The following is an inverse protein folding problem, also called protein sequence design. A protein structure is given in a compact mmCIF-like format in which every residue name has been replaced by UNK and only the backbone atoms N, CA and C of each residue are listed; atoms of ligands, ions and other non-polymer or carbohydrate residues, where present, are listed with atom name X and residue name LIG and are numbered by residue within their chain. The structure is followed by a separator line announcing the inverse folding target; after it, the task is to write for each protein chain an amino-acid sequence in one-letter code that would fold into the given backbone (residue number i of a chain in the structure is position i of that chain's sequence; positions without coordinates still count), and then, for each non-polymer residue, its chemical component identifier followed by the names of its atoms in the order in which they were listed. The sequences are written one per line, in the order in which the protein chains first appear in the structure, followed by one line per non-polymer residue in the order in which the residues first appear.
data_IF_121381578343
#
_entry.id   IF_121381578343
#
_cell.length_a   1.000
_cell.length_b   1.000
_cell.length_c   1.000
_cell.angle_alpha   90.00
_cell.angle_beta   90.00
_cell.angle_gamma   90.00
#
_symmetry.space_group_name_H-M   'P 1'
#
loop_
_entity.id
_entity.type
_entity.pdbx_description
1 polymer ?
#
# COMPACT_ATOMS: atom_id res chain seq x y z
N UNK A 1 17.28 26.47 -21.74
CA UNK A 1 16.81 25.02 -20.20
C UNK A 1 15.26 25.35 -20.20
N UNK A 2 15.00 24.47 -20.06
CA UNK A 2 13.48 23.87 -19.69
C UNK A 2 12.80 24.39 -18.40
N UNK A 3 12.03 25.23 -18.28
CA UNK A 3 11.40 25.92 -17.06
C UNK A 3 11.32 25.18 -15.98
N UNK A 4 11.56 25.28 -15.03
CA UNK A 4 11.25 23.89 -13.92
C UNK A 4 9.82 24.64 -13.42
N UNK A 5 8.86 24.11 -13.69
CA UNK A 5 7.36 24.38 -12.56
C UNK A 5 8.28 24.31 -11.01
N UNK A 6 7.41 25.70 -10.35
CA UNK A 6 7.74 25.25 -8.63
C UNK A 6 7.51 23.89 -8.31
N UNK A 7 5.80 24.01 -7.96
CA UNK A 7 4.95 22.59 -7.27
C UNK A 7 5.83 20.80 -8.66
N UNK A 8 5.80 21.31 -9.62
CA UNK A 8 5.61 19.83 -10.40
C UNK A 8 7.49 19.87 -11.35
N UNK A 9 8.20 20.54 -10.75
CA UNK A 9 9.52 20.24 -11.24
C UNK A 9 9.99 19.91 -12.65
N UNK A 10 10.02 18.62 -12.94
CA UNK A 10 10.33 18.38 -14.54
C UNK A 10 8.88 17.82 -14.79
N UNK A 11 7.58 17.36 -14.48
CA UNK A 11 6.46 16.52 -14.77
C UNK A 11 6.13 17.26 -15.87
N UNK A 12 5.79 16.78 -16.83
CA UNK A 12 4.98 17.12 -17.94
C UNK A 12 3.33 17.59 -17.13
N UNK A 13 2.93 18.62 -18.09
CA UNK A 13 1.39 18.84 -17.40
C UNK A 13 0.37 18.31 -17.42
N UNK A 14 0.48 17.32 -18.81
CA UNK A 14 -0.51 15.93 -18.89
C UNK A 14 -0.69 15.16 -17.78
N UNK A 15 0.38 14.97 -17.12
CA UNK A 15 0.07 14.32 -15.64
C UNK A 15 -0.27 14.74 -14.12
N UNK A 16 -0.11 15.94 -14.24
CA UNK A 16 -0.07 16.84 -13.17
C UNK A 16 -1.30 16.69 -12.40
N UNK A 17 -2.57 16.81 -12.64
CA UNK A 17 -3.51 15.86 -12.13
C UNK A 17 -3.94 15.08 -11.56
N UNK A 18 -3.38 13.70 -12.28
CA UNK A 18 -3.12 12.10 -11.53
C UNK A 18 -2.00 12.25 -10.78
N UNK A 19 -1.05 13.06 -10.73
CA UNK A 19 -0.22 13.02 -9.69
C UNK A 19 -0.83 13.60 -8.47
N UNK A 20 -1.44 14.88 -8.48
CA UNK A 20 -2.62 15.74 -7.56
C UNK A 20 -3.21 14.65 -6.84
N UNK A 21 -3.87 13.51 -7.85
CA UNK A 21 -5.20 12.53 -7.46
C UNK A 21 -4.35 11.31 -6.57
N UNK A 22 -2.54 11.19 -6.72
CA UNK A 22 -2.04 9.87 -6.10
C UNK A 22 -1.67 10.40 -5.12
N UNK A 23 -1.75 12.10 -4.75
CA UNK A 23 -0.85 12.62 -3.52
C UNK A 23 -2.26 12.61 -2.83
N UNK A 24 -3.62 12.99 -3.08
CA UNK A 24 -4.72 13.37 -2.31
C UNK A 24 -5.32 11.61 -1.94
N UNK A 25 -5.05 10.63 -2.80
CA UNK A 25 -5.24 9.34 -2.46
C UNK A 25 -4.53 8.68 -1.14
N UNK A 26 -2.65 8.83 -1.12
CA UNK A 26 -2.59 8.47 -0.08
C UNK A 26 -2.09 9.38 1.04
N UNK A 27 -2.92 10.44 0.90
CA UNK A 27 -2.80 11.32 1.95
C UNK A 27 -4.34 10.88 2.79
N UNK A 28 -5.50 10.32 1.87
CA UNK A 28 -6.55 9.56 2.80
C UNK A 28 -6.07 8.30 3.30
N UNK A 29 -4.77 7.55 3.21
CA UNK A 29 -4.33 6.70 3.98
C UNK A 29 -3.74 7.20 4.78
N UNK A 30 -2.91 8.12 4.91
CA UNK A 30 -2.27 8.82 6.25
C UNK A 30 -2.92 9.36 6.95
N UNK A 31 -4.24 9.50 7.43
CA UNK A 31 -5.38 10.05 7.76
C UNK A 31 -5.49 9.02 9.13
N UNK A 32 -5.72 7.96 8.38
CA UNK A 32 -5.50 6.76 9.67
C UNK A 32 -4.42 6.67 10.65
N UNK A 33 -3.18 7.65 10.33
CA UNK A 33 -2.10 7.44 11.50
C UNK A 33 -2.48 9.10 12.00
N UNK A 34 -2.75 9.77 11.20
CA UNK A 34 -2.86 11.07 11.94
C UNK A 34 -3.99 11.77 12.75
N UNK A 35 -5.20 11.47 12.63
CA UNK A 35 -6.45 11.39 13.00
C UNK A 35 -7.15 10.63 14.05
N UNK A 36 -7.71 11.57 15.30
CA UNK A 36 -8.09 10.76 16.70
C UNK A 36 -9.04 9.77 16.35
N UNK A 37 -9.88 10.02 15.72
CA UNK A 37 -10.78 8.44 15.49
C UNK A 37 -10.21 7.39 15.17
N UNK A 38 -9.62 7.77 15.22
CA UNK A 38 -8.28 5.87 14.47
C UNK A 38 -7.44 6.01 15.48
N UNK A 39 -6.95 6.68 16.46
CA UNK A 39 -5.99 6.14 17.69
C UNK A 39 -6.04 4.72 18.28
N UNK A 40 -7.79 4.08 17.96
CA UNK A 40 -7.44 2.80 18.42
C UNK A 40 -6.76 1.57 17.40
N UNK A 41 -6.30 1.88 16.47
CA UNK A 41 -4.79 1.26 16.02
C UNK A 41 -3.66 1.51 16.53
N UNK A 42 -3.63 2.49 17.76
CA UNK A 42 -2.53 2.46 18.69
C UNK A 42 -2.89 2.11 20.19
N UNK A 43 -3.56 3.25 20.59
CA UNK A 43 -3.89 2.57 21.57
C UNK A 43 -5.12 1.63 22.29
N UNK A 44 -5.14 0.72 23.03
CA UNK A 44 -6.23 -0.24 23.42
C UNK A 44 -5.96 0.02 25.10
N UNK A 45 -7.72 -0.11 24.98
CA UNK A 45 -8.04 -0.37 26.89
C UNK A 45 -8.91 -1.57 27.13
N UNK A 46 -7.98 -2.14 27.90
CA UNK A 46 -8.51 -3.46 28.07
C UNK A 46 -9.62 -3.18 30.07
N UNK A 47 -10.96 -3.48 30.03
CA UNK A 47 -11.08 -3.11 31.61
C UNK A 47 -11.06 -4.36 32.33
N UNK A 48 -10.58 -4.61 33.62
CA UNK A 48 -10.29 -5.26 33.94
C UNK A 48 -10.63 -5.89 35.82
N UNK A 49 -11.52 -6.79 35.78
CA UNK A 49 -12.65 -6.49 36.05
C UNK A 49 -12.09 -7.01 38.14
N UNK A 50 -10.87 -7.39 38.06
CA UNK A 50 -10.21 -7.74 39.55
C UNK A 50 -8.85 -7.37 39.41
N UNK A 51 -8.20 -7.08 40.80
CA UNK A 51 -6.79 -6.19 40.64
C UNK A 51 -5.69 -7.04 40.54
N UNK A 52 -6.71 -8.39 40.37
CA UNK A 52 -5.21 -9.89 40.89
C UNK A 52 -4.81 -10.02 38.90
N UNK A 53 -5.81 -9.62 37.89
CA UNK A 53 -5.86 -9.42 37.06
C UNK A 53 -4.58 -8.52 36.08
N UNK A 54 -4.15 -7.98 36.63
CA UNK A 54 -3.57 -6.25 36.63
C UNK A 54 -2.15 -7.08 36.34
N UNK A 55 -1.33 -6.96 35.28
CA UNK A 55 0.09 -7.05 34.59
C UNK A 55 1.30 -7.04 35.50
N UNK A 56 2.06 -7.79 35.66
CA UNK A 56 3.16 -7.71 36.88
C UNK A 56 4.01 -6.39 36.32
N UNK A 57 4.82 -5.99 37.41
CA UNK A 57 5.62 -4.85 37.32
C UNK A 57 6.68 -4.95 36.12
N UNK A 58 7.13 -5.63 35.30
CA UNK A 58 8.03 -6.85 34.64
C UNK A 58 7.35 -7.33 33.38
N UNK A 59 6.24 -7.36 33.35
CA UNK A 59 5.51 -8.60 32.87
C UNK A 59 5.23 -7.87 31.00
N UNK A 60 5.69 -8.53 30.20
CA UNK A 60 5.54 -8.08 29.18
C UNK A 60 3.69 -8.34 28.28
N UNK A 61 3.16 -7.03 27.83
CA UNK A 61 1.80 -7.37 27.95
C UNK A 61 1.37 -8.34 27.02
N UNK A 62 2.07 -8.70 25.83
CA UNK A 62 1.67 -10.10 25.53
C UNK A 62 2.00 -11.25 26.07
N UNK A 63 2.50 -11.05 27.32
CA UNK A 63 2.74 -12.58 27.82
C UNK A 63 1.74 -12.42 29.27
N UNK A 64 1.00 -11.34 29.79
CA UNK A 64 -0.12 -11.02 30.14
C UNK A 64 -1.58 -11.60 29.60
N UNK A 65 -1.69 -11.13 28.62
CA UNK A 65 -2.87 -11.50 27.77
C UNK A 65 -3.02 -12.83 27.35
N UNK A 66 -1.39 -13.76 27.30
CA UNK A 66 -1.73 -15.12 27.02
C UNK A 66 -2.02 -16.02 28.12
N UNK A 67 -1.65 -15.49 29.10
CA UNK A 67 -1.72 -16.25 30.52
C UNK A 67 -3.09 -16.12 31.19
N UNK A 68 -3.73 -14.59 30.84
CA UNK A 68 -4.95 -14.25 31.16
C UNK A 68 -5.78 -15.04 30.44
N UNK A 69 -5.74 -15.42 29.50
CA UNK A 69 -6.17 -16.35 27.90
C UNK A 69 -7.41 -15.80 27.39
N UNK A 70 -6.49 -14.23 27.04
CA UNK A 70 -7.28 -13.18 26.33
C UNK A 70 -7.19 -13.15 25.13
N UNK A 71 -6.90 -14.63 24.21
CA UNK A 71 -6.43 -14.62 22.99
C UNK A 71 -6.97 -13.26 21.88
N UNK A 72 -7.99 -12.94 21.70
CA UNK A 72 -8.81 -12.22 20.99
C UNK A 72 -8.08 -11.08 21.08
N UNK A 73 -8.08 -10.30 22.45
CA UNK A 73 -7.58 -9.10 22.75
C UNK A 73 -5.61 -9.03 21.91
N UNK A 74 -5.26 -10.53 22.42
CA UNK A 74 -3.65 -10.70 21.93
C UNK A 74 -4.02 -10.22 20.38
N UNK A 75 -4.43 -11.21 19.84
CA UNK A 75 -4.75 -10.99 18.28
C UNK A 75 -4.84 -9.75 17.29
N UNK A 76 -5.58 -9.37 18.04
CA UNK A 76 -6.65 -7.58 17.34
C UNK A 76 -5.66 -6.93 18.40
N UNK A 77 -4.88 -7.01 19.15
CA UNK A 77 -3.60 -5.96 19.43
C UNK A 77 -2.57 -6.39 18.72
N UNK A 78 -1.97 -6.86 18.15
CA UNK A 78 -1.19 -7.26 17.47
C UNK A 78 -1.41 -7.45 15.95
N UNK A 79 -2.33 -8.01 15.34
CA UNK A 79 -2.86 -7.59 13.99
C UNK A 79 -2.93 -5.49 13.41
N UNK A 80 -3.67 -4.35 14.51
CA UNK A 80 -3.40 -3.50 14.78
C UNK A 80 -2.56 -2.64 14.83
N UNK A 81 -0.95 -3.48 15.71
CA UNK A 81 0.25 -2.64 15.48
C UNK A 81 0.73 -3.20 14.04
N UNK A 82 0.87 -4.44 13.36
CA UNK A 82 1.34 -4.46 12.53
C UNK A 82 0.95 -3.97 10.96
N UNK A 83 -0.73 -3.67 11.83
CA UNK A 83 -1.45 -2.90 10.30
C UNK A 83 -0.90 -1.08 9.88
N UNK A 84 -0.75 -0.59 11.28
CA UNK A 84 -0.25 0.52 12.04
C UNK A 84 0.86 0.98 11.19
N UNK A 85 1.90 -0.09 11.12
CA UNK A 85 3.47 0.21 10.95
C UNK A 85 3.39 -0.41 9.43
N UNK A 86 2.55 -1.10 8.65
CA UNK A 86 2.35 -1.41 7.46
C UNK A 86 1.78 0.29 6.93
N UNK A 87 0.91 0.87 7.38
CA UNK A 87 0.67 2.13 6.55
C UNK A 87 1.20 3.03 6.82
N UNK A 88 2.02 2.86 7.84
CA UNK A 88 3.39 3.91 8.00
C UNK A 88 4.36 3.94 7.11
N UNK A 89 4.94 2.80 6.63
CA UNK A 89 5.62 2.31 5.81
C UNK A 89 5.36 2.38 4.48
N UNK A 90 4.33 2.31 3.80
CA UNK A 90 3.05 3.01 2.64
C UNK A 90 2.69 3.96 2.29
N UNK A 91 2.76 4.78 3.47
CA UNK A 91 2.33 6.53 3.05
C UNK A 91 4.62 6.78 2.60
N UNK A 92 4.76 6.61 3.63
CA UNK A 92 6.39 7.22 3.78
C UNK A 92 7.03 6.91 1.92
N UNK A 93 6.30 5.61 1.57
CA UNK A 93 7.45 4.88 0.43
C UNK A 93 6.99 5.50 -0.60
N UNK A 94 5.45 6.01 -0.33
CA UNK A 94 4.84 6.23 -2.46
C UNK A 94 4.84 7.63 -2.01
N UNK A 95 4.73 8.46 -0.94
CA UNK A 95 4.88 10.37 -0.93
C UNK A 95 5.98 10.41 -1.39
N UNK A 96 7.49 9.49 -0.96
CA UNK A 96 8.83 9.70 -1.12
C UNK A 96 9.02 9.56 -2.75
N UNK A 97 8.10 8.42 -3.36
CA UNK A 97 8.21 8.11 -4.93
C UNK A 97 7.60 8.89 -5.78
N UNK A 98 6.46 9.67 -5.18
CA UNK A 98 5.80 10.75 -6.18
C UNK A 98 6.48 11.84 -5.95
N UNK A 99 7.12 12.36 -4.78
CA UNK A 99 8.52 13.52 -5.31
C UNK A 99 9.56 12.89 -5.98
N UNK A 100 9.94 11.99 -5.88
CA UNK A 100 10.99 11.46 -6.71
C UNK A 100 10.56 11.84 -8.12
N UNK A 101 9.01 10.89 -8.44
CA UNK A 101 8.72 11.53 -9.85
C UNK A 101 8.55 12.62 -10.30
N UNK A 102 7.87 13.77 -9.70
CA UNK A 102 8.36 15.14 -9.98
C UNK A 102 9.67 15.26 -10.68
N UNK A 103 10.60 15.03 -9.80
CA UNK A 103 11.82 15.28 -10.06
C UNK A 103 12.45 14.55 -10.65
N UNK A 104 11.70 14.06 -11.83
CA UNK A 104 12.42 13.20 -12.67
C UNK A 104 13.25 11.96 -12.77
N UNK A 105 13.38 11.50 -11.05
CA UNK A 105 13.98 10.48 -10.26
C UNK A 105 13.18 9.04 -10.41
N UNK A 106 12.80 8.79 -11.91
CA UNK A 106 12.70 7.62 -12.15
C UNK A 106 12.78 6.09 -11.46
N UNK A 107 14.13 6.09 -11.54
CA UNK A 107 14.39 5.09 -10.72
C UNK A 107 14.32 5.08 -9.55
N UNK A 108 14.67 5.98 -8.76
CA UNK A 108 14.39 6.33 -6.97
C UNK A 108 12.74 5.72 -7.17
N UNK A 109 12.00 6.42 -7.78
CA UNK A 109 10.45 6.34 -7.94
C UNK A 109 10.00 4.90 -7.94
N UNK A 110 10.44 3.86 -9.19
CA UNK A 110 10.27 2.28 -9.21
C UNK A 110 10.96 1.70 -7.91
N UNK A 111 12.11 2.07 -7.28
CA UNK A 111 12.81 1.16 -6.32
C UNK A 111 11.85 1.75 -5.53
N UNK A 112 11.29 2.64 -4.48
CA UNK A 112 10.20 2.83 -3.85
C UNK A 112 8.90 2.30 -4.19
N UNK A 113 8.36 2.41 -5.10
CA UNK A 113 7.01 1.58 -5.07
C UNK A 113 7.49 0.32 -4.60
N UNK A 114 8.49 -0.24 -4.83
CA UNK A 114 8.25 -1.87 -4.37
C UNK A 114 8.01 -2.47 -3.25
N UNK A 115 8.27 -1.34 -2.56
CA UNK A 115 7.67 -2.31 -0.77
C UNK A 115 6.37 -2.09 -0.50
N UNK A 116 5.75 -1.06 -1.16
CA UNK A 116 4.26 -0.56 -0.59
C UNK A 116 3.33 -1.92 -1.25
N UNK A 117 3.72 -1.85 -2.78
CA UNK A 117 2.75 -2.75 -3.64
C UNK A 117 3.11 -4.50 -3.58
N UNK A 118 4.54 -4.47 -3.40
CA UNK A 118 5.55 -5.56 -4.08
C UNK A 118 5.18 -6.94 -2.24
N UNK A 119 5.16 -5.86 -1.56
CA UNK A 119 5.66 -6.70 -0.13
C UNK A 119 4.30 -6.25 0.91
N UNK A 120 3.92 -5.01 1.12
CA UNK A 120 3.18 -4.75 2.38
C UNK A 120 1.97 -4.72 1.98
N UNK A 121 1.51 -4.72 0.63
CA UNK A 121 0.18 -4.89 0.20
C UNK A 121 -0.39 -6.24 0.46
N UNK A 122 1.17 -6.96 0.27
CA UNK A 122 0.63 -8.71 0.37
C UNK A 122 0.03 -9.09 2.15
N UNK A 123 1.05 -8.52 2.88
CA UNK A 123 1.19 -8.35 4.21
C UNK A 123 -0.36 -7.58 4.55
N UNK A 124 -1.06 -6.95 4.33
CA UNK A 124 -2.06 -6.33 4.93
C UNK A 124 -3.21 -7.70 4.21
N UNK A 125 -3.38 -8.10 2.76
CA UNK A 125 -3.91 -8.66 2.24
C UNK A 125 -4.11 -10.02 3.08
N UNK A 126 -2.81 -10.81 3.74
CA UNK A 126 -3.19 -11.80 4.40
C UNK A 126 -3.80 -11.59 5.98
N UNK A 127 -2.89 -10.41 6.63
CA UNK A 127 -3.82 -10.11 7.55
C UNK A 127 -5.21 -10.14 7.98
N UNK A 128 -5.75 -9.73 6.21
CA UNK A 128 -7.12 -9.44 6.65
C UNK A 128 -7.73 -10.77 6.12
N UNK A 129 -7.37 -11.57 5.40
CA UNK A 129 -8.25 -12.52 4.86
C UNK A 129 -7.49 -14.07 5.13
N UNK A 130 -5.75 -14.35 5.67
CA UNK A 130 -5.43 -15.72 5.85
C UNK A 130 -5.98 -16.03 7.39
N UNK A 131 -6.72 -16.65 7.69
CA UNK A 131 -6.70 -17.53 8.67
C UNK A 131 -5.89 -18.17 9.61
N UNK A 132 -5.53 -18.02 10.85
CA UNK A 132 -4.61 -18.41 11.33
C UNK A 132 -3.18 -17.34 11.32
N UNK A 133 -2.74 -16.21 10.34
CA UNK A 133 -1.86 -15.15 9.99
C UNK A 133 -1.12 -15.20 11.29
N UNK A 134 -1.76 -13.86 12.16
CA UNK A 134 -1.71 -13.83 13.80
C UNK A 134 -0.96 -15.05 14.20
N UNK A 135 -0.98 -16.18 14.41
CA UNK A 135 -0.43 -17.48 14.74
C UNK A 135 0.75 -17.70 14.54
N UNK A 136 0.70 -17.52 13.08
CA UNK A 136 2.42 -18.28 12.00
C UNK A 136 2.91 -16.92 12.38
N UNK A 137 2.42 -15.90 12.28
CA UNK A 137 3.65 -14.34 12.27
C UNK A 137 4.12 -14.70 13.91
N UNK A 138 3.66 -15.36 14.90
CA UNK A 138 4.47 -15.07 16.28
C UNK A 138 4.86 -16.71 16.61
N UNK A 139 4.76 -17.50 16.06
CA UNK A 139 4.97 -18.77 16.50
C UNK A 139 5.99 -19.86 15.76
N UNK A 140 6.33 -19.35 13.98
CA UNK A 140 7.14 -20.37 12.97
C UNK A 140 8.36 -19.02 12.78
N UNK A 141 9.25 -19.82 12.98
CA UNK A 141 10.56 -19.23 12.88
C UNK A 141 10.98 -18.76 11.58
N UNK A 142 10.43 -19.30 10.42
CA UNK A 142 10.62 -19.06 9.07
C UNK A 142 9.61 -18.35 8.07
N UNK A 143 8.58 -18.31 8.83
CA UNK A 143 7.19 -17.63 8.65
C UNK A 143 7.68 -16.10 7.33
N UNK A 144 7.90 -16.37 6.08
CA UNK A 144 7.49 -15.73 5.03
C UNK A 144 6.39 -14.99 5.27
N UNK A 145 6.41 -14.13 5.39
CA UNK A 145 4.98 -13.00 5.09
C UNK A 145 4.44 -12.54 4.09
N UNK A 146 5.03 -12.63 3.16
CA UNK A 146 5.13 -11.95 1.75
C UNK A 146 5.41 -13.37 0.63
N UNK A 147 5.54 -14.28 1.32
CA UNK A 147 6.22 -15.22 0.10
C UNK A 147 4.61 -16.41 -0.28
N UNK A 148 4.02 -15.70 -1.40
CA UNK A 148 2.70 -16.46 -2.27
C UNK A 148 3.27 -16.56 -3.29
N UNK A 149 2.75 -17.57 -4.30
CA UNK A 149 2.40 -18.16 -5.66
C UNK A 149 1.60 -17.05 -6.19
N UNK A 150 1.46 -17.78 -7.33
CA UNK A 150 0.57 -16.68 -8.15
C UNK A 150 -0.92 -16.57 -7.73
N UNK A 151 -1.41 -18.22 -8.00
CA UNK A 151 -2.83 -18.47 -7.30
C UNK A 151 -3.44 -17.83 -6.20
N UNK A 152 -1.93 -18.01 -4.95
CA UNK A 152 -2.50 -17.62 -3.96
C UNK A 152 -2.65 -15.80 -3.77
N UNK A 153 -1.60 -15.06 -4.43
CA UNK A 153 -1.78 -13.93 -4.40
C UNK A 153 -3.72 -13.72 -5.42
N UNK A 154 -3.98 -14.48 -6.82
CA UNK A 154 -4.99 -13.82 -7.48
C UNK A 154 -6.19 -14.36 -6.15
N UNK A 155 -6.30 -15.30 -5.42
CA UNK A 155 -7.42 -15.45 -4.61
C UNK A 155 -7.73 -14.48 -3.38
N UNK A 156 -6.65 -13.83 -2.92
CA UNK A 156 -6.31 -12.73 -2.10
C UNK A 156 -6.65 -11.63 -2.50
N UNK A 157 -6.51 -11.12 -3.93
CA UNK A 157 -7.25 -10.08 -4.66
C UNK A 157 -8.22 -9.56 -4.95
N UNK A 158 -8.80 -11.22 -5.61
CA UNK A 158 -10.38 -11.65 -5.58
C UNK A 158 -11.10 -11.23 -4.16
N UNK A 159 -10.59 -12.24 -3.17
CA UNK A 159 -11.48 -11.44 -2.15
C UNK A 159 -11.64 -10.10 -1.60
N UNK A 160 -10.17 -9.21 -1.83
CA UNK A 160 -10.67 -8.14 -1.63
C UNK A 160 -11.08 -6.96 -2.51
N UNK A 161 -11.30 -7.46 -3.59
CA UNK A 161 -11.85 -6.96 -4.63
C UNK A 161 -13.70 -6.97 -4.51
N UNK A 162 -14.41 -8.03 -3.66
CA UNK A 162 -15.73 -8.39 -3.13
C UNK A 162 -16.06 -7.00 -2.73
N UNK A 163 -14.69 -6.56 -1.61
CA UNK A 163 -15.42 -5.44 -0.40
C UNK A 163 -15.30 -3.82 -1.24
N UNK A 164 -14.44 -3.80 -2.69
CA UNK A 164 -14.00 -2.40 -3.15
C UNK A 164 -15.67 -1.89 -3.56
N UNK A 165 -15.49 -0.52 -3.58
CA UNK A 165 -17.09 -0.03 -3.95
C UNK A 165 -16.99 0.56 -5.18
N UNK A 166 -15.42 1.30 -5.45
CA UNK A 166 -15.76 1.90 -6.67
C UNK A 166 -14.69 0.87 -7.66
N UNK A 167 -14.49 -0.43 -7.47
CA UNK A 167 -14.04 -1.39 -8.61
C UNK A 167 -12.87 -0.87 -9.40
N UNK A 168 -12.29 -0.20 -9.12
CA UNK A 168 -11.51 0.20 -9.76
C UNK A 168 -10.62 -0.28 -11.09
N UNK A 169 -10.41 -1.42 -10.36
CA UNK A 169 -9.21 -2.33 -10.51
C UNK A 169 -9.67 -3.84 -10.78
N UNK A 170 -9.75 -4.97 -11.58
CA UNK A 170 -10.16 -6.51 -11.62
C UNK A 170 -8.66 -6.82 -10.86
N UNK A 171 -9.01 -7.96 -10.39
CA UNK A 171 -8.12 -8.71 -9.41
C UNK A 171 -7.03 -9.15 -10.43
N UNK A 172 -7.88 -9.44 -11.86
CA UNK A 172 -6.90 -10.21 -12.88
C UNK A 172 -5.89 -8.63 -13.19
N UNK A 173 -5.92 -7.59 -13.72
CA UNK A 173 -5.21 -6.25 -13.37
C UNK A 173 -4.55 -5.75 -12.74
N UNK A 174 -5.14 -6.16 -11.34
CA UNK A 174 -4.09 -5.88 -10.15
C UNK A 174 -3.00 -6.74 -10.17
N UNK A 175 -2.67 -8.08 -10.39
CA UNK A 175 -2.00 -8.75 -10.65
C UNK A 175 -1.24 -8.58 -11.83
N UNK A 176 -1.70 -8.26 -12.64
CA UNK A 176 -0.98 -8.10 -14.45
C UNK A 176 -0.34 -6.63 -14.12
N UNK A 177 -0.66 -5.50 -13.00
CA UNK A 177 0.13 -4.45 -13.18
C UNK A 177 1.13 -4.50 -11.90
N UNK A 178 0.76 -4.99 -10.67
CA UNK A 178 2.43 -5.33 -9.25
C UNK A 178 2.66 -6.57 -9.69
N UNK A 179 2.23 -7.64 -9.98
CA UNK A 179 3.15 -9.21 -9.46
C UNK A 179 3.30 -9.63 -10.79
N UNK A 180 2.91 -9.00 -12.13
CA UNK A 180 2.79 -10.33 -13.37
C UNK A 180 4.57 -10.27 -14.12
N UNK A 181 5.64 -11.36 -13.81
CA UNK A 181 6.74 -10.93 -14.12
C UNK A 181 6.74 -11.40 -15.88
N UNK A 182 5.61 -11.84 -16.59
CA UNK A 182 5.34 -11.86 -17.86
C UNK A 182 5.40 -10.18 -18.40
N UNK A 183 4.95 -9.30 -17.91
CA UNK A 183 4.33 -7.96 -18.20
C UNK A 183 5.48 -7.36 -17.63
N UNK A 184 6.24 -6.49 -19.06
CA UNK A 184 7.72 -6.04 -18.66
C UNK A 184 7.47 -4.59 -17.94
N UNK A 185 6.59 -3.98 -18.01
CA UNK A 185 5.92 -2.74 -17.39
C UNK A 185 5.45 -3.02 -15.93
N UNK A 186 5.16 -4.12 -15.28
CA UNK A 186 4.53 -4.39 -14.03
C UNK A 186 5.65 -4.06 -13.05
N UNK A 187 5.14 -3.29 -11.80
CA UNK A 187 5.71 -2.70 -10.57
C UNK A 187 7.10 -3.36 -10.35
N UNK A 188 6.57 -5.19 -9.82
CA UNK A 188 7.90 -5.72 -9.60
C UNK A 188 9.13 -5.76 -10.74
N UNK A 189 8.64 -5.45 -12.11
CA UNK A 189 9.73 -5.82 -13.00
C UNK A 189 10.48 -4.05 -13.23
N UNK A 190 10.12 -3.50 -13.33
CA UNK A 190 10.46 -2.34 -13.44
C UNK A 190 11.20 -1.75 -11.66
N UNK A 191 11.08 -2.10 -10.74
CA UNK A 191 11.51 -1.94 -9.27
C UNK A 191 12.77 -2.86 -9.57
N UNK A 192 12.57 -3.80 -9.86
CA UNK A 192 13.72 -5.00 -9.74
C UNK A 192 14.69 -4.01 -11.04
N UNK A 193 14.46 -3.87 -12.16
CA UNK A 193 15.28 -2.82 -13.07
C UNK A 193 16.48 -1.66 -12.18
N UNK A 194 15.22 -0.73 -10.94
CA UNK A 194 15.46 0.33 -10.78
C UNK A 194 15.97 -0.20 -9.87
N UNK A 195 16.28 -1.47 -8.59
CA UNK A 195 17.13 -1.82 -7.87
C UNK A 195 18.62 -2.96 -8.13
N UNK A 196 18.70 -3.59 -9.42
CA UNK A 196 19.62 -4.13 -9.95
C UNK A 196 20.47 -3.43 -11.30
N UNK A 197 21.38 -3.26 -10.63
CA UNK A 197 22.12 -2.66 -12.48
C UNK A 197 22.20 -3.33 -13.68
N UNK A 198 21.67 -4.72 -13.28
CA UNK A 198 21.83 -5.55 -14.41
C UNK A 198 20.60 -6.93 -13.95
N UNK A 199 19.64 -7.28 -14.59
CA UNK A 199 19.05 -8.05 -14.71
C UNK A 199 18.57 -9.47 -15.41
N UNK A 200 19.00 -10.40 -14.65
CA UNK A 200 19.57 -11.57 -15.97
C UNK A 200 18.54 -13.23 -15.66
N UNK A 201 17.64 -13.28 -14.63
CA UNK A 201 16.93 -14.13 -13.99
C UNK A 201 15.49 -14.54 -15.17
N UNK A 202 15.17 -13.61 -15.00
CA UNK A 202 13.97 -13.10 -15.51
C UNK A 202 13.84 -12.87 -17.58
N UNK A 203 13.61 -13.85 -18.53
CA UNK A 203 13.98 -13.58 -19.68
C UNK A 203 12.94 -11.75 -19.91
N UNK A 204 11.85 -11.56 -19.56
CA UNK A 204 11.24 -10.64 -19.77
C UNK A 204 11.65 -9.12 -19.17
N UNK A 205 12.53 -9.43 -18.33
CA UNK A 205 13.48 -8.27 -17.64
C UNK A 205 14.86 -8.73 -18.61
N UNK A 206 15.04 -8.89 -18.84
CA UNK A 206 16.72 -9.30 -19.31
C UNK A 206 17.50 -8.10 -19.11
N UNK A 207 18.20 -7.46 -18.74
CA UNK A 207 18.92 -6.07 -19.37
C UNK A 207 19.91 -6.69 -20.61
N UNK A 208 19.36 -5.71 -22.10
CA UNK A 208 20.36 -5.92 -22.93
C UNK A 208 21.83 -5.50 -22.74
N UNK A 209 22.83 -6.33 -24.42
CA UNK A 209 23.90 -6.28 -24.04
C UNK A 209 24.31 -4.27 -23.78
N UNK A 210 25.64 -4.19 -23.40
CA UNK A 210 26.00 -2.99 -23.62
C UNK A 210 25.00 -1.86 -22.55
N UNK A 211 24.00 -2.40 -21.57
CA UNK A 211 23.06 -1.85 -20.82
C UNK A 211 23.00 -2.01 -19.18
N UNK A 212 22.95 -1.01 -18.28
CA UNK A 212 22.66 -1.38 -17.30
C UNK A 212 21.32 -0.94 -16.19
N UNK A 213 20.55 -1.29 -16.74
CA UNK A 213 18.83 -0.95 -16.38
C UNK A 213 18.78 0.45 -16.91
N UNK A 214 18.46 1.14 -15.66
CA UNK A 214 18.07 2.51 -15.48
C UNK A 214 18.67 3.23 -15.10
N UNK A 215 20.13 2.47 -15.47
CA UNK A 215 21.46 4.20 -15.03
C UNK A 215 21.67 4.20 -16.60
N UNK A 216 21.05 3.97 -17.69
CA UNK A 216 21.47 4.78 -19.13
C UNK A 216 19.91 5.32 -19.68
N UNK A 217 19.09 5.29 -18.57
CA UNK A 217 17.74 5.44 -19.21
C UNK A 217 17.75 7.23 -20.12
N UNK A 218 16.83 7.61 -20.87
CA UNK A 218 17.18 8.44 -21.84
C UNK A 218 15.68 9.35 -21.34
N UNK A 219 15.69 10.83 -21.85
CA UNK A 219 14.45 11.41 -21.83
C UNK A 219 13.43 11.03 -22.41
N UNK A 220 12.97 9.70 -23.40
CA UNK A 220 11.96 8.79 -24.06
C UNK A 220 11.84 7.48 -22.96
N UNK A 221 12.50 7.10 -22.51
CA UNK A 221 12.59 6.17 -21.35
C UNK A 221 11.53 6.91 -19.87
N UNK A 222 12.06 7.72 -19.86
CA UNK A 222 11.86 8.52 -18.62
C UNK A 222 10.35 9.23 -18.77
N UNK A 223 9.67 9.48 -20.25
CA UNK A 223 8.19 9.74 -20.52
C UNK A 223 8.13 8.61 -20.66
N UNK A 224 8.42 7.40 -21.27
CA UNK A 224 7.33 6.42 -21.04
C UNK A 224 7.07 5.77 -19.52
N UNK A 225 7.75 5.66 -18.58
CA UNK A 225 7.81 5.27 -17.30
C UNK A 225 6.62 6.38 -16.37
N UNK A 226 6.50 7.61 -17.05
CA UNK A 226 5.65 8.53 -16.33
C UNK A 226 4.29 8.55 -17.14
N UNK A 227 4.57 7.99 -18.45
CA UNK A 227 2.88 7.53 -18.97
C UNK A 227 2.77 5.87 -18.27
N UNK A 228 3.47 5.26 -17.75
CA UNK A 228 2.79 4.26 -17.32
C UNK A 228 2.71 4.29 -15.99
N UNK A 229 3.52 4.83 -14.77
CA UNK A 229 3.05 5.13 -13.84
C UNK A 229 1.83 5.96 -13.75
N UNK A 230 1.43 7.00 -14.11
CA UNK A 230 0.13 7.95 -14.14
C UNK A 230 -0.53 7.59 -14.82
N UNK A 231 -0.73 6.50 -15.77
CA UNK A 231 -2.10 5.64 -16.16
C UNK A 231 -2.20 4.38 -14.83
N UNK A 232 -1.39 3.59 -14.41
CA UNK A 232 -1.57 2.68 -13.29
C UNK A 232 -1.75 3.02 -11.69
N UNK A 233 -1.21 4.26 -11.31
CA UNK A 233 -0.98 4.41 -9.72
C UNK A 233 -2.48 5.03 -9.27
N UNK A 234 -3.18 5.83 -9.70
CA UNK A 234 -4.79 6.54 -9.42
C UNK A 234 -4.99 5.24 -9.10
N UNK A 235 -5.64 4.25 -9.97
CA UNK A 235 -6.23 3.01 -10.10
C UNK A 235 -5.83 2.24 -8.57
N UNK A 236 -4.40 1.83 -8.69
CA UNK A 236 -3.61 1.13 -7.55
C UNK A 236 -3.98 1.83 -6.33
N UNK A 237 -3.81 2.94 -5.96
CA UNK A 237 -4.17 4.19 -5.27
C UNK A 237 -5.56 3.96 -4.11
N UNK A 238 -6.25 3.95 -5.27
CA UNK A 238 -7.76 3.78 -4.97
C UNK A 238 -8.30 2.44 -4.37
N UNK A 239 -7.81 1.78 -4.92
CA UNK A 239 -7.62 0.36 -4.28
C UNK A 239 -7.34 -0.07 -3.14
N UNK A 240 -5.55 0.82 -3.00
CA UNK A 240 -5.11 0.15 -1.93
C UNK A 240 -6.09 1.23 -0.79
N UNK A 241 -6.59 2.64 -1.01
CA UNK A 241 -7.67 3.23 0.13
C UNK A 241 -8.40 2.67 0.62
N UNK A 242 -9.34 1.91 -0.78
CA UNK A 242 -10.57 1.00 -0.14
C UNK A 242 -10.12 -0.13 1.10
N UNK A 243 -9.16 -0.72 0.44
CA UNK A 243 -8.60 -1.56 1.44
C UNK A 243 -8.18 -1.63 2.94
N UNK A 244 -7.61 -0.39 2.89
CA UNK A 244 -7.13 -0.33 4.14
C UNK A 244 -8.33 0.29 4.95
N UNK A 245 -9.01 1.04 4.48
CA UNK A 245 -10.15 1.64 5.02
C UNK A 245 -11.19 0.36 5.65
N UNK A 246 -11.46 -0.07 4.66
CA UNK A 246 -12.29 -1.51 4.96
C UNK A 246 -11.78 -2.12 6.22
N UNK A 247 -10.42 -2.40 6.24
CA UNK A 247 -9.85 -3.10 7.12
C UNK A 247 -9.89 -2.08 8.72
N UNK A 248 -9.27 -1.09 8.80
CA UNK A 248 -9.79 -0.54 9.42
C UNK A 248 -10.81 0.23 10.46
N UNK A 249 -11.75 0.16 9.21
CA UNK A 249 -13.19 0.11 10.14
C UNK A 249 -13.63 -0.94 10.59
N UNK A 250 -13.45 -2.13 9.69
CA UNK A 250 -13.59 -3.25 10.45
C UNK A 250 -12.93 -3.96 12.03
N UNK A 251 -11.94 -3.48 12.03
CA UNK A 251 -11.16 -3.55 13.60
C UNK A 251 -11.46 -2.63 14.55
N UNK A 252 -12.07 -1.56 14.35
CA UNK A 252 -12.05 -0.30 15.08
C UNK A 252 -13.62 0.08 15.23
N UNK A 253 -14.42 -0.90 14.86
CA UNK A 253 -15.95 -0.53 14.91
C UNK A 253 -16.17 0.81 14.22
N UNK A 254 -15.45 1.79 13.24
CA UNK A 254 -15.68 3.10 13.16
C UNK A 254 -17.32 3.60 12.56
N UNK A 255 -17.85 4.57 13.17
CA UNK A 255 -19.38 4.73 12.75
C UNK A 255 -19.12 4.81 11.05
N UNK A 256 -20.50 4.34 10.57
CA UNK A 256 -20.25 4.47 9.10
C UNK A 256 -20.62 5.96 8.80
N UNK A 257 -21.27 6.75 9.00
CA UNK A 257 -21.12 8.57 9.05
C UNK A 257 -19.97 8.51 8.67
N UNK A 258 -18.69 8.77 9.19
CA UNK A 258 -16.98 8.78 8.90
C UNK A 258 -16.91 8.42 7.73
N UNK A 259 -17.54 6.65 7.51
CA UNK A 259 -17.19 6.23 5.98
C UNK A 259 -17.88 7.12 4.71
N UNK A 260 -19.20 7.18 5.22
CA UNK A 260 -19.26 8.09 4.23
C UNK A 260 -19.11 9.17 3.92
N UNK A 261 -18.58 9.86 4.63
CA UNK A 261 -18.14 11.25 4.34
C UNK A 261 -16.30 11.60 3.59
N UNK A 262 -15.66 9.92 3.67
CA UNK A 262 -14.75 9.98 3.25
C UNK A 262 -15.14 9.42 1.85
N UNK A 263 -15.90 8.90 1.81
CA UNK A 263 -16.66 8.70 0.06
C UNK A 263 -16.86 9.82 -0.28
N UNK A 264 -17.57 10.74 0.14
CA UNK A 264 -18.61 12.22 -0.45
C UNK A 264 -16.99 12.79 -0.60
N UNK A 265 -16.03 13.07 -0.17
CA UNK A 265 -14.73 13.80 -0.33
C UNK A 265 -13.85 13.45 -0.78
N UNK A 266 -13.58 12.10 -1.86
CA UNK A 266 -12.98 11.48 -2.89
C UNK A 266 -13.85 11.35 -3.80
N UNK A 267 -15.15 11.55 -3.93
CA UNK A 267 -16.00 11.50 -4.80
C UNK A 267 -15.83 12.98 -5.58
N UNK A 268 -16.19 14.11 -4.49
CA UNK A 268 -15.77 15.67 -4.72
C UNK A 268 -14.47 16.02 -5.44
N UNK A 269 -13.54 15.51 -5.01
CA UNK A 269 -11.86 15.17 -5.44
C UNK A 269 -11.80 14.63 -7.05
N UNK A 270 -12.09 13.63 -7.27
CA UNK A 270 -12.16 13.38 -8.69
C UNK A 270 -13.25 14.19 -9.07
N UNK A 271 -14.23 14.72 -8.93
CA UNK A 271 -15.10 15.20 -9.89
C UNK A 271 -13.84 17.23 -10.15
N UNK A 272 -13.28 17.61 -9.11
CA UNK A 272 -12.45 18.65 -9.15
C UNK A 272 -11.28 18.77 -10.10
N UNK A 273 -10.84 17.11 -10.10
CA UNK A 273 -9.16 16.99 -10.86
C UNK A 273 -9.75 16.07 -12.46
N UNK A 274 -10.85 15.49 -12.28
CA UNK A 274 -11.86 15.21 -13.84
C UNK A 274 -12.51 15.97 -14.63
N UNK A 275 -13.31 17.24 -14.14
CA UNK A 275 -13.99 17.67 -14.38
C UNK A 275 -15.37 17.34 -15.10
N UNK A 276 -15.64 15.78 -14.80
CA UNK A 276 -16.97 15.14 -14.70
C UNK A 276 -18.24 16.15 -13.64
N UNK A 277 -18.88 16.26 -14.59
CA UNK A 277 -19.97 16.42 -12.94
C UNK A 277 -20.75 14.91 -13.29
N UNK A 278 -21.44 14.60 -12.06
CA UNK A 278 -21.74 13.41 -11.92
C UNK A 278 -23.50 13.65 -11.81
N UNK A 279 -23.72 13.36 -13.00
CA UNK A 279 -25.35 13.54 -12.94
C UNK A 279 -26.07 12.09 -12.12
#
# INVERSE_FOLDING_TARGET
MKKIHPDYFYLPEQFWKKHELCVYLIGQVEEFILKEEYIGLKVFSLNLENEKDTPNRNEHIFDFLIRTKRKDYYEKLVTCQVLHGLIIDMCYFIQEALTCSKKQRTVVTFALLRKPFVYDLIVVLRLMFEDGFIEKFNEEDDFDSTGLNKDEKIVLLEEATKYTLTKPITEIEMYEFIFDTKNPNSIINLSNKALHPSTTRNQNNKTGKQNLNFAFSENEDIQRYWQYIYSVLPMVLTYLVEIIEIFVFSLLEIDSKIYSARIEDRAQKLIELTGVKIE
#
